data_IF_544225633647
#
_entry.id   IF_544225633647
#
_cell.length_a   1.000
_cell.length_b   1.000
_cell.length_c   1.000
_cell.angle_alpha   90.00
_cell.angle_beta   90.00
_cell.angle_gamma   90.00
#
_symmetry.space_group_name_H-M   'P 1'
#
loop_
_entity.id
_entity.type
_entity.pdbx_description
1 polymer ?
2 non-polymer ?
3 non-polymer ?
4 water ?
#
# COMPACT_ATOMS: atom_id res chain seq x y z
N UNK A 1 17.79 19.77 -7.26
CA UNK A 1 17.08 20.94 -6.68
C UNK A 1 15.85 20.40 -5.94
N UNK A 2 14.90 19.87 -6.70
CA UNK A 2 13.68 19.34 -6.10
C UNK A 2 13.90 17.91 -5.60
N UNK A 3 13.03 17.47 -4.71
CA UNK A 3 13.01 16.09 -4.29
C UNK A 3 12.19 15.30 -5.30
N UNK A 4 12.83 14.36 -5.97
CA UNK A 4 12.16 13.58 -7.00
C UNK A 4 11.41 12.37 -6.37
N UNK A 5 10.11 12.29 -6.57
CA UNK A 5 9.25 11.23 -5.98
C UNK A 5 8.63 10.41 -7.10
N UNK A 6 8.70 9.08 -7.02
CA UNK A 6 8.00 8.21 -7.96
C UNK A 6 7.10 7.35 -7.11
N UNK A 7 5.81 7.45 -7.41
CA UNK A 7 4.75 6.73 -6.69
C UNK A 7 4.02 5.75 -7.59
N UNK A 8 3.85 4.50 -7.13
CA UNK A 8 3.08 3.49 -7.95
C UNK A 8 1.61 3.47 -7.51
N UNK A 9 0.72 3.09 -8.43
CA UNK A 9 -0.70 2.92 -8.08
C UNK A 9 -1.44 4.21 -7.79
N UNK A 10 -1.34 5.21 -8.69
CA UNK A 10 -1.89 6.55 -8.52
C UNK A 10 -3.30 6.78 -9.12
N UNK A 11 -3.96 5.72 -9.55
CA UNK A 11 -5.23 5.92 -10.24
C UNK A 11 -6.31 6.25 -9.25
N UNK A 12 -6.11 5.92 -7.98
CA UNK A 12 -7.11 6.22 -6.94
C UNK A 12 -6.46 6.18 -5.56
N UNK A 13 -7.23 6.55 -4.54
CA UNK A 13 -6.84 6.21 -3.18
C UNK A 13 -5.66 6.96 -2.68
N UNK A 14 -4.89 6.28 -1.84
CA UNK A 14 -3.77 6.86 -1.20
C UNK A 14 -2.79 7.40 -2.21
N UNK A 15 -2.49 6.58 -3.22
CA UNK A 15 -1.53 6.98 -4.26
C UNK A 15 -1.89 8.27 -4.99
N UNK A 16 -3.18 8.40 -5.35
CA UNK A 16 -3.68 9.61 -6.00
C UNK A 16 -3.52 10.84 -5.11
N UNK A 17 -4.01 10.70 -3.88
CA UNK A 17 -3.97 11.82 -2.94
C UNK A 17 -2.56 12.19 -2.52
N UNK A 18 -1.68 11.23 -2.30
CA UNK A 18 -0.28 11.54 -2.00
C UNK A 18 0.41 12.28 -3.15
N UNK A 19 0.18 11.79 -4.37
CA UNK A 19 0.79 12.44 -5.54
C UNK A 19 0.45 13.94 -5.64
N UNK A 20 -0.81 14.30 -5.48
CA UNK A 20 -1.22 15.72 -5.58
C UNK A 20 -0.91 16.53 -4.34
N UNK A 21 -0.89 15.88 -3.17
CA UNK A 21 -0.38 16.55 -1.99
C UNK A 21 1.05 17.01 -2.21
N UNK A 22 1.92 16.11 -2.62
CA UNK A 22 3.31 16.46 -2.85
C UNK A 22 3.50 17.49 -3.98
N UNK A 23 2.83 17.29 -5.08
CA UNK A 23 3.02 18.16 -6.25
C UNK A 23 2.49 19.56 -5.94
N UNK A 24 1.45 19.67 -5.11
CA UNK A 24 0.85 20.96 -4.80
C UNK A 24 1.47 21.65 -3.59
N UNK A 25 2.43 21.00 -2.92
CA UNK A 25 3.06 21.57 -1.72
C UNK A 25 3.43 23.02 -1.93
N UNK A 26 2.95 23.92 -1.03
CA UNK A 26 3.27 25.34 -1.20
C UNK A 26 4.77 25.63 -1.40
N UNK A 27 5.64 24.84 -0.79
CA UNK A 27 7.08 25.06 -0.96
C UNK A 27 7.65 24.66 -2.34
N UNK A 28 6.87 23.94 -3.16
CA UNK A 28 7.36 23.39 -4.45
C UNK A 28 8.66 22.57 -4.36
N UNK A 29 8.83 21.86 -3.25
CA UNK A 29 10.04 21.06 -2.99
C UNK A 29 10.07 19.78 -3.81
N UNK A 30 8.92 19.34 -4.33
CA UNK A 30 8.76 17.99 -4.93
C UNK A 30 8.46 17.98 -6.42
N UNK A 31 9.11 17.07 -7.14
CA UNK A 31 8.74 16.75 -8.54
C UNK A 31 8.15 15.36 -8.45
N UNK A 32 6.91 15.17 -8.88
CA UNK A 32 6.25 13.86 -8.73
C UNK A 32 5.97 13.13 -10.06
N UNK A 33 6.47 11.90 -10.14
CA UNK A 33 6.08 10.95 -11.18
C UNK A 33 4.98 10.05 -10.60
N UNK A 34 3.76 10.32 -11.00
CA UNK A 34 2.64 9.49 -10.57
C UNK A 34 2.44 8.40 -11.62
N UNK A 35 2.59 7.16 -11.20
CA UNK A 35 2.51 6.09 -12.20
C UNK A 35 1.22 5.32 -12.10
N UNK A 36 0.77 4.73 -13.20
CA UNK A 36 -0.55 4.06 -13.22
C UNK A 36 -0.47 2.88 -14.15
N UNK A 37 -1.21 1.82 -13.89
CA UNK A 37 -1.18 0.67 -14.81
C UNK A 37 -1.86 0.96 -16.15
N UNK A 38 -3.01 1.62 -16.12
CA UNK A 38 -3.78 1.93 -17.33
C UNK A 38 -3.98 3.41 -17.40
N UNK A 39 -3.42 4.03 -18.43
CA UNK A 39 -3.54 5.48 -18.62
C UNK A 39 -5.00 5.99 -18.72
N UNK A 40 -5.95 5.14 -19.14
CA UNK A 40 -7.36 5.53 -19.11
C UNK A 40 -7.87 5.93 -17.72
N UNK A 41 -7.11 5.57 -16.70
CA UNK A 41 -7.58 5.93 -15.35
C UNK A 41 -7.00 7.24 -14.86
N UNK A 42 -6.19 7.92 -15.66
CA UNK A 42 -5.49 9.14 -15.21
C UNK A 42 -6.34 10.39 -14.98
N UNK A 43 -7.59 10.38 -15.49
CA UNK A 43 -8.46 11.54 -15.37
C UNK A 43 -8.64 11.98 -13.93
N UNK A 44 -8.86 11.02 -13.03
CA UNK A 44 -9.13 11.36 -11.63
C UNK A 44 -7.93 12.04 -10.99
N UNK A 45 -6.74 11.64 -11.39
CA UNK A 45 -5.54 12.26 -10.83
C UNK A 45 -5.45 13.72 -11.32
N UNK A 46 -5.74 13.94 -12.59
CA UNK A 46 -5.66 15.29 -13.16
C UNK A 46 -6.76 16.21 -12.65
N UNK A 47 -7.94 15.67 -12.39
CA UNK A 47 -9.00 16.45 -11.75
C UNK A 47 -8.56 16.92 -10.34
N UNK A 48 -7.98 16.02 -9.55
CA UNK A 48 -7.45 16.38 -8.22
C UNK A 48 -6.28 17.36 -8.35
N UNK A 49 -5.43 17.16 -9.34
CA UNK A 49 -4.29 18.04 -9.53
C UNK A 49 -4.75 19.48 -9.79
N UNK A 50 -5.81 19.62 -10.60
CA UNK A 50 -6.38 20.93 -10.89
C UNK A 50 -6.99 21.55 -9.61
N UNK A 51 -7.69 20.74 -8.84
CA UNK A 51 -8.37 21.21 -7.65
C UNK A 51 -7.36 21.78 -6.70
N UNK A 52 -6.19 21.16 -6.63
CA UNK A 52 -5.18 21.64 -5.70
C UNK A 52 -4.24 22.60 -6.37
N UNK A 53 -4.47 22.87 -7.66
CA UNK A 53 -3.61 23.81 -8.42
C UNK A 53 -2.12 23.45 -8.47
N UNK A 54 -1.81 22.20 -8.77
CA UNK A 54 -0.42 21.79 -8.89
C UNK A 54 0.21 22.64 -9.98
N UNK A 55 1.36 23.28 -9.70
CA UNK A 55 2.00 24.06 -10.76
C UNK A 55 2.35 23.17 -11.95
N UNK A 56 2.30 23.74 -13.18
CA UNK A 56 2.76 22.91 -14.31
C UNK A 56 4.19 22.41 -14.15
N UNK A 57 4.41 21.15 -14.49
CA UNK A 57 5.73 20.54 -14.31
C UNK A 57 6.00 20.00 -12.90
N UNK A 58 5.04 20.12 -12.00
CA UNK A 58 5.22 19.52 -10.66
C UNK A 58 4.79 18.04 -10.65
N UNK A 59 3.95 17.67 -11.62
CA UNK A 59 3.35 16.34 -11.70
C UNK A 59 3.37 15.81 -13.14
N UNK A 60 3.82 14.58 -13.29
CA UNK A 60 3.82 13.91 -14.60
C UNK A 60 3.29 12.52 -14.35
N UNK A 61 2.54 12.00 -15.30
CA UNK A 61 2.07 10.64 -15.23
C UNK A 61 2.93 9.76 -16.16
N UNK A 62 3.21 8.53 -15.69
CA UNK A 62 3.88 7.47 -16.48
C UNK A 62 3.03 6.23 -16.42
N UNK A 63 3.03 5.45 -17.51
CA UNK A 63 2.41 4.14 -17.45
C UNK A 63 3.41 3.18 -16.84
N UNK A 64 2.97 2.41 -15.84
CA UNK A 64 3.87 1.45 -15.20
C UNK A 64 3.03 0.25 -14.79
N UNK A 65 3.38 -0.92 -15.29
CA UNK A 65 2.69 -2.15 -14.88
C UNK A 65 3.70 -2.89 -14.00
N UNK A 66 3.43 -2.99 -12.69
CA UNK A 66 4.41 -3.60 -11.77
C UNK A 66 4.53 -5.12 -11.97
N UNK A 67 3.66 -5.70 -12.80
CA UNK A 67 3.78 -7.11 -13.14
C UNK A 67 4.88 -7.37 -14.17
N UNK A 68 5.37 -6.31 -14.81
CA UNK A 68 6.27 -6.46 -15.99
C UNK A 68 7.56 -5.67 -15.73
N UNK A 69 8.64 -6.40 -15.50
CA UNK A 69 9.91 -5.73 -15.26
C UNK A 69 10.39 -4.84 -16.43
N UNK A 70 9.95 -5.10 -17.66
CA UNK A 70 10.25 -4.15 -18.76
C UNK A 70 9.58 -2.81 -18.59
N UNK A 71 8.32 -2.83 -18.11
CA UNK A 71 7.54 -1.63 -17.84
C UNK A 71 8.17 -0.81 -16.71
N UNK A 72 8.70 -1.52 -15.72
CA UNK A 72 9.37 -0.90 -14.62
C UNK A 72 10.64 -0.21 -15.12
N UNK A 73 11.42 -0.91 -15.92
CA UNK A 73 12.64 -0.31 -16.48
C UNK A 73 12.36 0.87 -17.42
N UNK A 74 11.31 0.79 -18.25
CA UNK A 74 10.89 1.90 -19.15
C UNK A 74 10.48 3.18 -18.38
N UNK A 75 9.78 3.00 -17.26
CA UNK A 75 9.39 4.16 -16.45
C UNK A 75 10.62 4.79 -15.72
N UNK A 76 11.55 3.95 -15.25
CA UNK A 76 12.78 4.42 -14.61
C UNK A 76 13.62 5.24 -15.60
N UNK A 77 13.73 4.77 -16.85
CA UNK A 77 14.42 5.57 -17.87
C UNK A 77 13.72 6.94 -18.14
N UNK A 78 12.41 7.02 -17.92
CA UNK A 78 11.66 8.27 -18.09
C UNK A 78 11.85 9.29 -16.96
N UNK A 79 12.55 8.92 -15.88
CA UNK A 79 12.87 9.88 -14.82
C UNK A 79 14.02 10.77 -15.32
N UNK A 80 13.64 11.89 -15.93
CA UNK A 80 14.61 12.75 -16.66
C UNK A 80 15.72 13.26 -15.77
N UNK A 81 15.44 13.40 -14.47
CA UNK A 81 16.44 13.88 -13.51
C UNK A 81 17.54 12.88 -13.23
N UNK A 82 17.34 11.62 -13.62
CA UNK A 82 18.37 10.59 -13.41
C UNK A 82 18.59 10.16 -11.97
N UNK A 83 17.62 10.47 -11.10
CA UNK A 83 17.59 9.88 -9.77
C UNK A 83 16.17 9.89 -9.23
N UNK A 84 15.93 9.05 -8.21
CA UNK A 84 14.69 9.08 -7.47
C UNK A 84 15.09 9.26 -6.01
N UNK A 85 14.61 10.33 -5.40
CA UNK A 85 14.93 10.60 -4.03
C UNK A 85 14.00 9.84 -3.08
N UNK A 86 12.74 9.72 -3.49
CA UNK A 86 11.72 9.02 -2.71
C UNK A 86 10.95 8.08 -3.63
N UNK A 87 10.95 6.80 -3.29
CA UNK A 87 10.20 5.79 -4.04
C UNK A 87 9.06 5.36 -3.14
N UNK A 88 7.85 5.49 -3.65
CA UNK A 88 6.66 5.10 -2.86
C UNK A 88 6.00 3.89 -3.55
N UNK A 89 6.07 2.74 -2.89
CA UNK A 89 5.57 1.47 -3.40
C UNK A 89 4.18 1.27 -2.80
N UNK A 90 3.19 1.65 -3.57
CA UNK A 90 1.80 1.72 -3.13
C UNK A 90 0.80 0.90 -3.97
N UNK A 91 1.14 0.55 -5.21
CA UNK A 91 0.19 -0.26 -5.99
C UNK A 91 -0.18 -1.52 -5.23
N UNK A 92 -1.46 -1.86 -5.25
CA UNK A 92 -1.89 -3.08 -4.55
C UNK A 92 -3.31 -3.46 -4.93
N UNK A 93 -3.62 -4.74 -4.75
CA UNK A 93 -4.88 -5.33 -5.07
C UNK A 93 -5.47 -5.91 -3.80
N UNK A 94 -6.80 -5.82 -3.64
CA UNK A 94 -7.43 -6.60 -2.58
C UNK A 94 -7.95 -7.92 -3.11
N UNK A 95 -8.35 -8.82 -2.22
CA UNK A 95 -8.98 -10.01 -2.69
C UNK A 95 -9.80 -10.54 -1.54
N UNK A 96 -11.12 -10.68 -1.74
CA UNK A 96 -12.02 -10.91 -0.63
C UNK A 96 -12.89 -12.12 -0.99
N UNK A 97 -12.99 -13.07 -0.06
CA UNK A 97 -13.83 -14.24 -0.27
C UNK A 97 -13.38 -15.49 0.45
N UNK A 98 -14.24 -16.54 0.45
CA UNK A 98 -13.88 -17.83 0.99
C UNK A 98 -12.65 -18.33 0.21
N UNK A 99 -11.65 -18.85 0.90
CA UNK A 99 -10.45 -19.28 0.17
C UNK A 99 -10.76 -20.18 -1.02
N UNK A 100 -11.60 -21.19 -0.82
CA UNK A 100 -11.89 -22.15 -1.90
C UNK A 100 -12.70 -21.56 -3.11
N UNK A 101 -13.24 -20.37 -2.94
CA UNK A 101 -13.94 -19.67 -4.03
C UNK A 101 -13.00 -18.79 -4.88
N UNK A 102 -11.76 -18.63 -4.44
CA UNK A 102 -10.84 -17.72 -5.14
C UNK A 102 -10.24 -18.45 -6.33
N UNK A 103 -10.25 -17.83 -7.50
CA UNK A 103 -9.57 -18.42 -8.63
C UNK A 103 -8.07 -18.39 -8.40
N UNK A 104 -7.41 -19.45 -8.86
CA UNK A 104 -5.98 -19.56 -8.81
C UNK A 104 -5.26 -18.38 -9.47
N UNK A 105 -5.75 -17.94 -10.64
CA UNK A 105 -5.19 -16.75 -11.27
C UNK A 105 -5.34 -15.50 -10.43
N UNK A 106 -6.49 -15.31 -9.78
CA UNK A 106 -6.68 -14.16 -8.92
C UNK A 106 -5.70 -14.21 -7.74
N UNK A 107 -5.50 -15.41 -7.20
CA UNK A 107 -4.51 -15.58 -6.09
C UNK A 107 -3.12 -15.19 -6.60
N UNK A 108 -2.70 -15.74 -7.75
CA UNK A 108 -1.37 -15.41 -8.26
C UNK A 108 -1.21 -13.94 -8.62
N UNK A 109 -2.26 -13.32 -9.16
CA UNK A 109 -2.23 -11.89 -9.49
C UNK A 109 -2.01 -10.97 -8.28
N UNK A 110 -2.74 -11.24 -7.21
CA UNK A 110 -2.60 -10.46 -5.95
C UNK A 110 -1.17 -10.59 -5.48
N UNK A 111 -0.65 -11.80 -5.41
CA UNK A 111 0.78 -12.02 -5.03
C UNK A 111 1.75 -11.34 -5.98
N UNK A 112 1.48 -11.45 -7.28
CA UNK A 112 2.39 -10.80 -8.23
C UNK A 112 2.44 -9.29 -8.17
N UNK A 113 1.27 -8.64 -7.99
CA UNK A 113 1.20 -7.20 -7.99
C UNK A 113 1.72 -6.75 -6.63
N UNK A 114 1.21 -7.37 -5.57
CA UNK A 114 1.45 -6.81 -4.22
C UNK A 114 2.86 -7.12 -3.69
N UNK A 115 3.41 -8.28 -4.03
CA UNK A 115 4.71 -8.71 -3.48
C UNK A 115 5.74 -8.66 -4.56
N UNK A 116 5.57 -9.46 -5.59
CA UNK A 116 6.64 -9.46 -6.64
C UNK A 116 6.76 -8.08 -7.29
N UNK A 117 5.65 -7.39 -7.51
CA UNK A 117 5.66 -6.02 -7.99
C UNK A 117 6.54 -5.07 -7.17
N UNK A 118 6.44 -5.20 -5.86
CA UNK A 118 7.30 -4.42 -4.99
C UNK A 118 8.75 -4.85 -5.04
N UNK A 119 8.98 -6.16 -5.05
CA UNK A 119 10.35 -6.69 -5.37
C UNK A 119 10.89 -6.06 -6.67
N UNK A 120 10.13 -6.09 -7.78
CA UNK A 120 10.62 -5.48 -9.06
C UNK A 120 11.01 -4.02 -8.94
N UNK A 121 10.21 -3.23 -8.22
CA UNK A 121 10.54 -1.82 -7.98
C UNK A 121 11.81 -1.64 -7.14
N UNK A 122 11.93 -2.38 -6.05
CA UNK A 122 13.14 -2.34 -5.23
C UNK A 122 14.38 -2.82 -6.02
N UNK A 123 14.25 -3.86 -6.86
CA UNK A 123 15.44 -4.31 -7.64
C UNK A 123 15.87 -3.21 -8.60
N UNK A 124 14.87 -2.57 -9.24
CA UNK A 124 15.12 -1.51 -10.21
C UNK A 124 15.72 -0.28 -9.56
N UNK A 125 15.22 0.12 -8.38
CA UNK A 125 15.58 1.44 -7.81
C UNK A 125 16.57 1.45 -6.67
N UNK A 126 16.67 0.38 -5.87
CA UNK A 126 17.62 0.36 -4.74
C UNK A 126 19.11 0.50 -5.13
N UNK A 127 19.54 -0.16 -6.21
CA UNK A 127 20.97 -0.02 -6.55
C UNK A 127 21.52 1.43 -6.62
N UNK A 128 20.85 2.33 -7.37
CA UNK A 128 21.35 3.71 -7.45
C UNK A 128 21.25 4.44 -6.11
N UNK A 129 20.27 4.07 -5.27
CA UNK A 129 20.17 4.63 -3.92
C UNK A 129 21.35 4.21 -3.04
N UNK A 130 21.71 2.94 -3.14
CA UNK A 130 22.80 2.39 -2.29
C UNK A 130 24.11 3.04 -2.73
N UNK A 131 24.24 3.28 -4.03
CA UNK A 131 25.45 3.89 -4.61
C UNK A 131 25.61 5.31 -4.12
N UNK A 132 24.51 6.07 -4.13
CA UNK A 132 24.51 7.48 -3.70
C UNK A 132 24.65 7.58 -2.21
N UNK A 133 24.42 6.47 -1.52
CA UNK A 133 24.29 6.49 -0.07
C UNK A 133 23.12 7.34 0.42
N UNK A 134 22.08 7.45 -0.41
CA UNK A 134 20.85 8.13 0.06
C UNK A 134 19.57 7.81 -0.75
N UNK A 135 18.43 7.96 -0.08
CA UNK A 135 17.14 7.67 -0.71
C UNK A 135 16.17 7.17 0.34
N UNK A 136 14.88 7.43 0.09
CA UNK A 136 13.84 7.02 1.02
C UNK A 136 12.90 6.12 0.27
N UNK A 137 12.53 5.01 0.89
CA UNK A 137 11.51 4.13 0.30
C UNK A 137 10.33 4.08 1.24
N UNK A 138 9.14 4.36 0.72
CA UNK A 138 7.93 4.26 1.59
C UNK A 138 7.03 3.18 1.01
N UNK A 139 6.51 2.28 1.84
CA UNK A 139 5.71 1.14 1.25
C UNK A 139 4.36 1.22 1.94
N UNK A 140 3.27 1.18 1.15
CA UNK A 140 1.95 1.21 1.74
C UNK A 140 1.67 -0.14 2.38
N UNK A 141 1.49 -0.12 3.71
CA UNK A 141 1.12 -1.32 4.40
C UNK A 141 -0.36 -1.32 4.78
N UNK A 142 -0.73 -2.30 5.61
CA UNK A 142 -2.12 -2.47 6.00
C UNK A 142 -2.19 -3.07 7.41
N UNK A 143 -3.25 -2.77 8.15
CA UNK A 143 -3.55 -3.56 9.34
C UNK A 143 -3.60 -5.06 9.05
N UNK A 144 -4.07 -5.46 7.87
CA UNK A 144 -4.12 -6.88 7.39
C UNK A 144 -2.71 -7.45 7.10
N UNK A 145 -1.69 -6.61 7.14
CA UNK A 145 -0.32 -7.08 7.13
C UNK A 145 0.23 -7.45 8.48
N UNK A 146 -0.50 -7.00 9.53
CA UNK A 146 -0.06 -7.13 10.92
C UNK A 146 -0.87 -8.16 11.72
N UNK A 147 -2.05 -8.48 11.23
CA UNK A 147 -2.91 -9.49 11.86
C UNK A 147 -3.81 -10.06 10.80
N UNK A 148 -4.10 -11.37 10.91
CA UNK A 148 -4.94 -12.06 9.94
C UNK A 148 -6.43 -11.68 10.04
N UNK A 149 -7.07 -11.48 8.90
CA UNK A 149 -8.51 -11.15 8.84
C UNK A 149 -9.26 -12.21 8.02
N UNK A 150 -10.40 -12.71 8.54
CA UNK A 150 -11.06 -13.82 7.92
C UNK A 150 -11.58 -13.31 6.60
N UNK A 151 -11.62 -14.21 5.62
CA UNK A 151 -11.96 -13.98 4.22
C UNK A 151 -11.06 -13.02 3.52
N UNK A 152 -9.93 -12.66 4.15
CA UNK A 152 -8.88 -11.86 3.47
C UNK A 152 -7.58 -12.66 3.43
N UNK A 153 -7.68 -14.00 3.40
CA UNK A 153 -6.52 -14.93 3.61
C UNK A 153 -5.37 -14.59 2.66
N UNK A 154 -5.69 -14.39 1.39
CA UNK A 154 -4.64 -14.14 0.37
C UNK A 154 -4.20 -12.69 0.40
N UNK A 155 -5.11 -11.74 0.65
CA UNK A 155 -4.73 -10.32 0.80
C UNK A 155 -3.76 -10.17 1.97
N UNK A 156 -4.16 -10.74 3.09
CA UNK A 156 -3.31 -10.76 4.31
C UNK A 156 -1.98 -11.48 4.00
N UNK A 157 -2.01 -12.61 3.31
CA UNK A 157 -0.75 -13.23 2.94
C UNK A 157 0.17 -12.23 2.26
N UNK A 158 -0.38 -11.50 1.31
CA UNK A 158 0.41 -10.55 0.54
C UNK A 158 0.96 -9.36 1.35
N UNK A 159 0.13 -8.83 2.28
CA UNK A 159 0.49 -7.74 3.14
C UNK A 159 1.48 -8.16 4.32
N UNK A 160 1.30 -9.34 4.87
CA UNK A 160 2.32 -9.98 5.72
C UNK A 160 3.62 -10.15 4.94
N UNK A 161 3.52 -10.56 3.67
CA UNK A 161 4.78 -10.71 2.87
C UNK A 161 5.58 -9.43 2.74
N UNK A 162 4.91 -8.29 2.58
CA UNK A 162 5.55 -6.98 2.44
C UNK A 162 6.23 -6.68 3.78
N UNK A 163 5.60 -7.10 4.88
CA UNK A 163 6.26 -6.85 6.15
C UNK A 163 7.62 -7.58 6.21
N UNK A 164 7.62 -8.89 5.92
CA UNK A 164 8.85 -9.67 5.96
C UNK A 164 9.84 -9.13 4.97
N UNK A 165 9.40 -8.78 3.75
CA UNK A 165 10.31 -8.26 2.73
C UNK A 165 11.02 -7.01 3.24
N UNK A 166 10.25 -6.03 3.71
CA UNK A 166 10.75 -4.73 4.14
C UNK A 166 11.61 -4.85 5.39
N UNK A 167 11.22 -5.69 6.33
CA UNK A 167 11.97 -5.79 7.57
C UNK A 167 13.34 -6.41 7.31
N UNK A 168 13.37 -7.44 6.49
CA UNK A 168 14.60 -8.09 6.05
C UNK A 168 15.54 -7.09 5.42
N UNK A 169 15.02 -6.34 4.43
CA UNK A 169 15.79 -5.28 3.73
C UNK A 169 16.30 -4.18 4.65
N UNK A 170 15.46 -3.75 5.59
CA UNK A 170 15.86 -2.68 6.53
C UNK A 170 17.07 -3.06 7.40
N UNK A 171 17.15 -4.33 7.77
CA UNK A 171 18.29 -4.81 8.59
C UNK A 171 19.60 -4.58 7.79
N UNK A 172 19.53 -4.77 6.48
CA UNK A 172 20.70 -4.58 5.62
C UNK A 172 21.00 -3.14 5.24
N UNK A 173 19.94 -2.38 4.91
CA UNK A 173 20.09 -1.04 4.34
C UNK A 173 20.56 0.03 5.34
N UNK A 174 20.45 -0.27 6.63
CA UNK A 174 20.79 0.66 7.71
C UNK A 174 22.14 1.38 7.45
N UNK A 175 23.27 0.61 7.37
CA UNK A 175 24.56 1.31 7.11
C UNK A 175 24.71 1.95 5.72
N UNK A 176 23.80 1.69 4.79
CA UNK A 176 23.87 2.30 3.46
C UNK A 176 23.27 3.71 3.39
N UNK A 177 22.68 4.19 4.48
CA UNK A 177 21.96 5.48 4.42
C UNK A 177 20.65 5.54 3.61
N UNK A 178 20.08 4.39 3.25
CA UNK A 178 18.84 4.32 2.49
C UNK A 178 17.82 3.86 3.53
N UNK A 179 16.71 4.60 3.65
CA UNK A 179 15.76 4.38 4.74
C UNK A 179 14.47 3.84 4.15
N UNK A 180 13.95 2.76 4.69
CA UNK A 180 12.73 2.15 4.18
C UNK A 180 11.74 2.16 5.31
N UNK A 181 10.49 2.54 5.03
CA UNK A 181 9.46 2.53 6.08
C UNK A 181 8.17 2.01 5.49
N UNK A 182 7.39 1.30 6.32
CA UNK A 182 6.00 0.87 6.00
C UNK A 182 5.07 1.87 6.61
N UNK A 183 4.04 2.24 5.88
CA UNK A 183 3.02 3.14 6.39
C UNK A 183 1.74 2.28 6.57
N UNK A 184 1.45 1.99 7.85
CA UNK A 184 0.42 0.99 8.18
C UNK A 184 -0.97 1.65 8.26
N UNK A 185 -1.78 1.40 7.23
CA UNK A 185 -3.09 2.04 7.05
C UNK A 185 -4.16 1.13 7.64
N UNK A 186 -5.15 1.71 8.34
CA UNK A 186 -6.42 1.02 8.59
C UNK A 186 -7.33 1.32 7.42
N UNK A 187 -8.67 1.22 7.59
CA UNK A 187 -9.56 1.54 6.47
C UNK A 187 -9.42 3.00 6.04
N UNK A 188 -9.54 3.24 4.73
CA UNK A 188 -9.38 4.56 4.12
C UNK A 188 -10.54 4.84 3.17
N UNK A 189 -11.19 5.99 3.35
CA UNK A 189 -12.28 6.46 2.48
C UNK A 189 -11.74 6.93 1.16
N UNK A 190 -11.48 6.04 0.21
CA UNK A 190 -10.80 6.48 -1.02
C UNK A 190 -11.77 7.09 -2.06
N UNK A 198 -16.43 -11.65 -7.00
CA UNK A 198 -17.61 -12.46 -7.29
C UNK A 198 -18.90 -11.86 -6.73
N UNK A 199 -19.99 -11.99 -7.51
CA UNK A 199 -21.32 -11.68 -7.01
C UNK A 199 -21.73 -12.79 -6.03
N UNK A 200 -22.82 -12.58 -5.25
CA UNK A 200 -23.29 -13.60 -4.29
C UNK A 200 -23.48 -15.00 -4.89
N UNK A 201 -24.16 -15.08 -6.03
CA UNK A 201 -24.42 -16.39 -6.68
C UNK A 201 -23.11 -17.04 -7.13
N UNK A 202 -22.14 -16.21 -7.52
CA UNK A 202 -20.80 -16.66 -7.88
C UNK A 202 -20.11 -17.33 -6.69
N UNK A 203 -20.14 -16.67 -5.53
CA UNK A 203 -19.47 -17.15 -4.32
C UNK A 203 -20.19 -18.36 -3.72
N UNK A 204 -21.53 -18.30 -3.68
CA UNK A 204 -22.35 -19.43 -3.18
C UNK A 204 -22.09 -20.73 -3.97
N UNK A 205 -21.98 -20.58 -5.29
CA UNK A 205 -21.61 -21.67 -6.20
C UNK A 205 -20.26 -22.32 -5.88
N UNK A 206 -19.39 -21.58 -5.17
CA UNK A 206 -18.04 -22.06 -4.92
C UNK A 206 -17.77 -22.39 -3.46
N UNK A 207 -18.77 -22.28 -2.61
CA UNK A 207 -18.54 -22.62 -1.22
C UNK A 207 -19.75 -23.28 -0.57
N UNK A 208 -19.64 -23.62 0.70
CA UNK A 208 -20.78 -24.17 1.45
C UNK A 208 -21.65 -23.07 2.05
N UNK A 209 -22.89 -23.42 2.37
CA UNK A 209 -23.84 -22.44 2.87
C UNK A 209 -23.41 -21.83 4.19
N UNK A 210 -22.70 -22.61 5.00
CA UNK A 210 -22.28 -22.16 6.31
C UNK A 210 -21.13 -21.16 6.20
N UNK A 211 -20.16 -21.47 5.36
CA UNK A 211 -19.11 -20.48 5.05
C UNK A 211 -19.73 -19.24 4.41
N UNK A 212 -20.64 -19.43 3.46
CA UNK A 212 -21.32 -18.32 2.82
C UNK A 212 -21.96 -17.36 3.85
N UNK A 213 -22.65 -17.94 4.83
CA UNK A 213 -23.23 -17.14 5.90
C UNK A 213 -22.20 -16.42 6.76
N UNK A 214 -21.09 -17.08 7.07
CA UNK A 214 -20.02 -16.44 7.81
C UNK A 214 -19.43 -15.27 6.98
N UNK A 215 -19.40 -15.43 5.66
CA UNK A 215 -18.90 -14.36 4.79
C UNK A 215 -19.76 -13.12 4.93
N UNK A 216 -21.08 -13.32 5.00
CA UNK A 216 -22.02 -12.23 5.09
C UNK A 216 -21.79 -11.56 6.40
N UNK A 217 -21.60 -12.33 7.44
CA UNK A 217 -21.40 -11.76 8.77
C UNK A 217 -20.14 -10.89 8.77
N UNK A 218 -19.12 -11.43 8.13
CA UNK A 218 -17.83 -10.69 8.04
C UNK A 218 -18.07 -9.36 7.29
N UNK A 219 -18.73 -9.41 6.13
CA UNK A 219 -19.05 -8.22 5.37
C UNK A 219 -19.86 -7.20 6.17
N UNK A 220 -20.85 -7.65 6.92
CA UNK A 220 -21.62 -6.74 7.77
C UNK A 220 -20.73 -6.01 8.77
N UNK A 221 -19.86 -6.76 9.46
CA UNK A 221 -18.96 -6.21 10.47
C UNK A 221 -17.96 -5.26 9.84
N UNK A 222 -17.38 -5.67 8.71
CA UNK A 222 -16.43 -4.86 7.94
C UNK A 222 -17.04 -3.52 7.56
N UNK A 223 -18.28 -3.53 7.07
CA UNK A 223 -18.96 -2.30 6.67
C UNK A 223 -19.10 -1.35 7.84
N UNK A 224 -19.33 -1.89 9.04
CA UNK A 224 -19.57 -1.07 10.21
C UNK A 224 -18.27 -0.50 10.77
N UNK A 225 -17.21 -1.31 10.71
CA UNK A 225 -15.84 -0.82 11.02
C UNK A 225 -15.47 0.32 10.04
N UNK A 226 -15.83 0.16 8.77
CA UNK A 226 -15.47 1.15 7.77
C UNK A 226 -16.23 2.43 7.98
N UNK A 227 -17.51 2.32 8.37
CA UNK A 227 -18.31 3.54 8.49
C UNK A 227 -17.93 4.29 9.75
N UNK A 228 -17.52 3.56 10.78
CA UNK A 228 -17.12 4.18 12.02
C UNK A 228 -15.68 4.64 12.02
N UNK A 229 -14.81 4.03 11.21
CA UNK A 229 -13.37 4.18 11.40
C UNK A 229 -12.56 4.67 10.19
N UNK A 230 -13.15 4.68 9.00
CA UNK A 230 -12.38 4.98 7.79
C UNK A 230 -11.74 6.37 7.89
N UNK A 231 -10.46 6.48 7.49
CA UNK A 231 -9.78 7.78 7.49
C UNK A 231 -9.82 8.43 6.12
N UNK A 232 -9.80 9.76 6.11
CA UNK A 232 -9.59 10.55 4.88
C UNK A 232 -8.23 10.24 4.24
N UNK A 233 -8.18 10.00 2.90
CA UNK A 233 -6.84 9.79 2.36
C UNK A 233 -5.94 11.00 2.54
N UNK A 234 -6.53 12.18 2.77
CA UNK A 234 -5.75 13.39 3.04
C UNK A 234 -4.98 13.20 4.32
N UNK A 235 -5.66 12.64 5.32
CA UNK A 235 -5.00 12.40 6.59
C UNK A 235 -3.92 11.31 6.47
N UNK A 236 -4.23 10.19 5.80
CA UNK A 236 -3.20 9.15 5.51
C UNK A 236 -1.99 9.69 4.72
N UNK A 237 -2.23 10.45 3.65
CA UNK A 237 -1.13 11.04 2.91
C UNK A 237 -0.20 11.87 3.79
N UNK A 238 -0.68 12.56 4.82
CA UNK A 238 0.20 13.36 5.65
C UNK A 238 1.14 12.51 6.51
N UNK A 239 0.70 11.29 6.87
CA UNK A 239 1.59 10.33 7.56
C UNK A 239 2.74 9.92 6.62
N UNK A 240 2.49 9.76 5.32
CA UNK A 240 3.62 9.54 4.41
C UNK A 240 4.59 10.69 4.43
N UNK A 241 4.05 11.88 4.45
CA UNK A 241 4.87 13.10 4.54
C UNK A 241 5.72 13.19 5.81
N UNK A 242 5.11 12.88 6.94
CA UNK A 242 5.84 12.73 8.19
C UNK A 242 7.02 11.76 8.10
N UNK A 243 6.78 10.55 7.60
CA UNK A 243 7.88 9.62 7.36
C UNK A 243 8.97 10.21 6.45
N UNK A 244 8.53 10.89 5.39
CA UNK A 244 9.45 11.46 4.40
C UNK A 244 10.43 12.41 4.98
N UNK A 245 9.95 13.23 5.91
CA UNK A 245 10.69 14.34 6.48
C UNK A 245 11.40 13.98 7.78
N UNK A 246 11.21 12.76 8.26
CA UNK A 246 11.82 12.35 9.54
C UNK A 246 13.34 12.23 9.32
N UNK A 247 14.16 12.94 10.14
CA UNK A 247 15.61 12.86 9.94
C UNK A 247 16.17 11.44 10.10
N UNK A 248 15.65 10.65 11.06
CA UNK A 248 15.90 9.20 11.11
C UNK A 248 14.60 8.40 11.16
N UNK A 249 14.09 8.00 10.00
CA UNK A 249 12.80 7.32 10.06
C UNK A 249 12.86 5.93 10.71
N UNK A 250 11.75 5.52 11.29
CA UNK A 250 11.58 4.18 11.85
C UNK A 250 11.07 3.27 10.74
N UNK A 251 11.10 1.97 11.03
CA UNK A 251 10.66 0.98 10.04
C UNK A 251 9.15 1.07 9.78
N UNK A 252 8.40 1.38 10.82
CA UNK A 252 6.95 1.38 10.76
C UNK A 252 6.29 2.65 11.35
N UNK A 253 5.39 3.25 10.56
CA UNK A 253 4.46 4.33 10.97
C UNK A 253 3.02 3.79 11.00
N UNK A 254 2.22 4.24 11.95
CA UNK A 254 0.82 3.83 11.96
C UNK A 254 -0.07 5.06 11.70
N UNK A 255 -1.08 4.91 10.84
CA UNK A 255 -1.89 6.07 10.49
C UNK A 255 -2.96 6.29 11.55
N UNK A 256 -3.13 5.29 12.41
CA UNK A 256 -4.14 5.35 13.46
C UNK A 256 -3.77 4.47 14.65
N UNK A 257 -4.29 4.84 15.82
CA UNK A 257 -4.16 4.11 17.09
C UNK A 257 -5.22 3.01 17.23
N UNK A 258 -6.24 3.07 16.37
CA UNK A 258 -7.44 2.21 16.42
C UNK A 258 -7.19 0.73 16.70
N UNK A 259 -6.31 0.14 15.91
CA UNK A 259 -6.18 -1.30 15.89
C UNK A 259 -5.04 -1.75 16.77
N UNK A 260 -4.37 -0.81 17.44
CA UNK A 260 -3.20 -1.17 18.25
C UNK A 260 -3.51 -2.04 19.48
N UNK A 261 -4.66 -1.85 20.14
CA UNK A 261 -5.03 -2.82 21.19
C UNK A 261 -5.18 -4.26 20.72
N UNK A 262 -5.86 -4.47 19.59
CA UNK A 262 -5.95 -5.78 18.95
C UNK A 262 -4.55 -6.31 18.58
N UNK A 263 -3.72 -5.45 18.02
CA UNK A 263 -2.37 -5.81 17.65
C UNK A 263 -1.53 -6.22 18.86
N UNK A 264 -1.65 -5.50 19.96
CA UNK A 264 -0.86 -5.81 21.17
C UNK A 264 -1.26 -7.16 21.75
N UNK A 265 -2.55 -7.44 21.77
CA UNK A 265 -3.06 -8.74 22.19
C UNK A 265 -2.51 -9.85 21.33
N UNK A 266 -2.36 -9.57 20.01
CA UNK A 266 -1.68 -10.50 19.12
C UNK A 266 -0.22 -10.62 19.54
N UNK A 267 0.40 -9.47 19.74
CA UNK A 267 1.81 -9.39 19.99
C UNK A 267 2.21 -10.14 21.27
N UNK A 268 1.41 -10.04 22.31
CA UNK A 268 1.91 -10.67 23.53
C UNK A 268 1.36 -12.07 23.88
N UNK A 269 0.71 -12.72 22.93
CA UNK A 269 0.48 -14.15 23.03
C UNK A 269 0.94 -14.80 21.72
N UNK A 270 2.22 -15.14 21.65
CA UNK A 270 2.84 -15.77 20.50
C UNK A 270 2.18 -17.10 20.03
N UNK A 271 1.47 -17.85 20.91
CA UNK A 271 0.74 -19.06 20.49
C UNK A 271 -0.42 -18.75 19.50
N UNK A 272 -0.82 -17.47 19.47
CA UNK A 272 -1.92 -16.99 18.59
C UNK A 272 -3.33 -17.21 19.14
N UNK A 273 -3.42 -17.95 20.26
CA UNK A 273 -4.68 -18.35 20.84
C UNK A 273 -5.55 -17.13 21.25
N UNK A 274 -4.97 -16.15 21.92
CA UNK A 274 -5.78 -14.97 22.29
C UNK A 274 -6.22 -14.14 21.11
N UNK A 275 -5.35 -14.01 20.12
CA UNK A 275 -5.74 -13.24 18.95
C UNK A 275 -6.88 -13.92 18.18
N UNK A 276 -6.77 -15.23 17.95
CA UNK A 276 -7.73 -15.89 17.12
C UNK A 276 -9.11 -15.84 17.80
N UNK A 277 -9.10 -16.05 19.11
CA UNK A 277 -10.31 -15.99 19.90
C UNK A 277 -10.98 -14.60 19.86
N UNK A 278 -10.19 -13.56 20.15
CA UNK A 278 -10.65 -12.16 20.17
C UNK A 278 -11.14 -11.73 18.80
N UNK A 279 -10.37 -12.03 17.74
CA UNK A 279 -10.84 -11.65 16.40
C UNK A 279 -12.12 -12.43 16.02
N UNK A 280 -12.22 -13.69 16.40
CA UNK A 280 -13.41 -14.44 16.06
C UNK A 280 -14.63 -13.78 16.74
N UNK A 281 -14.52 -13.48 18.04
CA UNK A 281 -15.57 -12.79 18.76
C UNK A 281 -15.83 -11.41 18.14
N UNK A 282 -14.79 -10.62 17.83
CA UNK A 282 -14.98 -9.30 17.24
C UNK A 282 -15.80 -9.35 15.96
N UNK A 283 -15.54 -10.31 15.08
CA UNK A 283 -16.21 -10.41 13.76
C UNK A 283 -17.55 -11.16 13.83
N UNK A 284 -17.57 -12.25 14.57
CA UNK A 284 -18.71 -13.15 14.54
C UNK A 284 -19.50 -13.02 15.85
X LIG B 1 -12.39 -3.18 6.11
X LIG B 1 -12.17 -2.54 4.73
X LIG B 1 -10.81 -1.90 4.56
X LIG B 1 -10.69 -0.86 3.93
X LIG B 1 -9.59 -2.51 5.21
X LIG B 1 -10.02 -2.74 6.66
X LIG B 1 -8.82 -2.98 7.54
X LIG B 1 -9.31 -3.03 8.99
X LIG B 1 -10.24 -4.21 9.19
X LIG B 1 -11.49 -4.04 8.31
X LIG B 1 -11.16 -3.78 6.81
X LIG B 1 -12.52 -5.12 8.62
X LIG B 1 -12.91 -5.16 10.11
X LIG B 1 -11.70 -5.39 11.01
X LIG B 1 -10.64 -4.34 10.68
X LIG B 1 -9.55 -4.51 11.74
X LIG B 1 -10.36 -4.85 13.00
X LIG B 1 -11.80 -5.08 12.51
X LIG B 1 -12.40 -6.11 13.29
X LIG B 1 -11.28 -6.85 10.82
X LIG B 1 -10.75 -5.08 6.08
X LIG C 1 17.78 6.89 -8.64
X LIG C 1 18.19 7.18 -7.31
X LIG C 1 16.89 5.63 -8.84
X LIG C 1 16.68 4.94 -7.63
X LIG C 1 17.39 4.70 -9.97
X LIG C 1 17.06 5.31 -11.20
#
# INVERSE_FOLDING_TARGET
ARTVVLITGCSSGIGLHLAVRLASDPSQSFKVYATLRDLKTQGRLWEAARALACPPGSLETLQLDVRDSKSVAAARERVTEGRVDVLVCNAGLGLLGPLEALGEDAVASVLDVNVVGTVRMLQAFLPDMKRRGSGRVLVTGSVGGLMGLPFNDVYCASKFALEGLCESLAVLLLPFGVHLSLIECGPVHTAFMEKVLGSPEEVLDRTDIHTFHRFYQYLAHSKQVFREAAQNPEEVAEVFLTALRAPKPTLRYFTTERFLPLLRMRLDDPSGSNYVTAMHREVFGDVPAKAEAGAEAGGGRGPGAEDEAGRSAVGDPELGDPPAAPQ
DHT C1 C2 C3 O3 C4 C5 C6 C7 C8 C9 C10 C11 C12 C13 C14 C15 C16 C17 O17 C18 C19
GOL C1 O1 C2 O2 C3 O3
#
